data_IF_864681987160
#
_entry.id   IF_864681987160
#
_cell.length_a   1.000
_cell.length_b   1.000
_cell.length_c   1.000
_cell.angle_alpha   90.00
_cell.angle_beta   90.00
_cell.angle_gamma   90.00
#
_symmetry.space_group_name_H-M   'P 1'
#
loop_
_entity.id
_entity.type
_entity.pdbx_description
1 polymer ?
#
# COMPACT_ATOMS: atom_id res chain seq x y z
N UNK A 1 11.87 -6.06 21.50
CA UNK A 1 13.08 -5.79 21.66
C UNK A 1 13.80 -7.15 21.59
N UNK A 2 13.46 -8.22 21.87
CA UNK A 2 13.68 -9.76 21.76
C UNK A 2 14.80 -9.94 20.66
N UNK A 3 13.69 -9.43 19.33
CA UNK A 3 14.28 -9.21 18.07
C UNK A 3 15.97 -9.40 17.45
N UNK A 4 16.76 -8.49 18.72
CA UNK A 4 18.12 -8.04 18.28
C UNK A 4 18.99 -9.29 18.54
N UNK A 5 18.62 -9.79 19.69
CA UNK A 5 19.83 -10.85 20.52
C UNK A 5 19.81 -12.34 19.74
N UNK A 6 18.87 -13.04 18.32
CA UNK A 6 18.79 -14.18 18.43
C UNK A 6 19.17 -13.92 16.92
N UNK A 7 19.38 -12.53 16.44
CA UNK A 7 19.53 -13.02 14.69
C UNK A 7 20.65 -14.33 14.44
N UNK A 8 20.68 -14.89 13.50
CA UNK A 8 21.29 -15.96 13.32
C UNK A 8 22.42 -15.37 11.97
N UNK A 9 23.10 -15.32 11.95
CA UNK A 9 23.76 -14.36 10.59
C UNK A 9 23.86 -15.29 9.52
N UNK A 10 23.91 -16.42 9.55
CA UNK A 10 24.07 -16.95 8.33
C UNK A 10 22.72 -17.26 7.93
N UNK A 11 21.71 -17.13 8.52
CA UNK A 11 19.92 -17.78 7.75
C UNK A 11 19.95 -15.55 7.26
N UNK A 12 20.11 -15.01 7.73
CA UNK A 12 20.03 -13.20 7.45
C UNK A 12 20.76 -13.35 5.95
N UNK A 13 21.93 -13.96 6.04
CA UNK A 13 22.53 -13.85 4.27
C UNK A 13 21.97 -14.63 3.46
N UNK A 14 21.77 -15.66 3.97
CA UNK A 14 20.67 -15.94 2.77
C UNK A 14 19.72 -15.68 2.08
N UNK A 15 18.63 -15.18 3.36
CA UNK A 15 17.22 -14.26 2.71
C UNK A 15 18.16 -13.14 2.07
N UNK A 16 18.74 -12.36 2.24
CA UNK A 16 19.28 -11.07 1.87
C UNK A 16 18.90 -10.61 0.80
N UNK A 17 19.40 -11.87 -0.42
CA UNK A 17 19.36 -11.77 -1.62
C UNK A 17 17.75 -11.63 -2.26
N UNK A 18 17.16 -12.65 -1.19
CA UNK A 18 15.43 -12.39 -1.62
C UNK A 18 14.98 -10.89 -1.73
N UNK A 19 15.30 -10.88 -0.19
CA UNK A 19 14.23 -9.16 0.53
C UNK A 19 14.92 -8.06 -0.30
N UNK A 20 16.16 -8.01 -0.61
CA UNK A 20 16.58 -6.72 -1.33
C UNK A 20 15.99 -7.05 -3.00
N UNK A 21 16.31 -7.85 -3.35
CA UNK A 21 15.90 -8.51 -4.91
C UNK A 21 14.28 -7.78 -5.37
N UNK A 22 13.54 -7.54 -4.17
CA UNK A 22 12.16 -7.32 -4.40
C UNK A 22 12.12 -5.71 -4.27
N UNK A 23 13.29 -5.02 -4.36
CA UNK A 23 13.49 -3.34 -4.68
C UNK A 23 12.74 -3.64 -6.41
N UNK A 24 13.85 -4.48 -6.98
CA UNK A 24 12.98 -4.17 -8.71
C UNK A 24 11.34 -4.69 -8.94
N UNK A 25 10.77 -5.24 -8.50
CA UNK A 25 9.18 -5.12 -8.44
C UNK A 25 8.45 -4.20 -7.82
N UNK A 26 9.04 -3.68 -6.45
CA UNK A 26 8.76 -2.40 -5.68
C UNK A 26 9.04 -1.27 -6.87
N UNK A 27 10.46 -1.09 -7.48
CA UNK A 27 10.43 0.09 -8.16
C UNK A 27 9.88 0.08 -9.26
N UNK A 28 9.38 -1.06 -10.15
CA UNK A 28 8.81 -1.10 -11.77
C UNK A 28 7.33 -1.02 -10.89
N UNK A 29 6.70 -1.51 -9.52
CA UNK A 29 5.20 -0.89 -9.34
C UNK A 29 5.49 0.72 -8.92
N UNK A 30 6.36 1.25 -8.67
CA UNK A 30 6.06 2.27 -8.02
C UNK A 30 6.01 3.31 -9.31
N UNK A 31 6.76 3.15 -10.50
CA UNK A 31 7.19 3.59 -11.75
C UNK A 31 5.16 3.68 -12.59
N UNK A 32 4.96 2.72 -12.19
CA UNK A 32 3.75 2.20 -13.05
C UNK A 32 2.66 2.50 -12.39
N UNK A 33 2.39 2.96 -10.86
CA UNK A 33 1.28 3.59 -10.21
C UNK A 33 1.41 5.00 -10.14
N UNK A 34 2.53 6.00 -10.52
CA UNK A 34 2.82 7.09 -10.35
C UNK A 34 1.91 7.95 -11.64
N UNK A 35 2.44 6.77 -12.85
CA UNK A 35 2.22 7.24 -13.98
C UNK A 35 0.35 7.19 -14.20
N UNK A 36 -0.19 6.10 -13.81
CA UNK A 36 -1.14 5.17 -13.43
C UNK A 36 -2.45 6.59 -13.01
N UNK A 37 -1.56 6.73 -11.04
CA UNK A 37 -2.49 7.82 -10.97
C UNK A 37 -2.51 9.61 -11.40
N UNK A 38 -1.25 10.30 -12.02
CA UNK A 38 -1.41 11.18 -12.61
C UNK A 38 -2.43 11.31 -13.26
N UNK A 39 -2.23 10.31 -14.47
CA UNK A 39 -2.86 10.32 -15.51
C UNK A 39 -4.48 10.22 -15.07
N UNK A 40 -4.97 9.15 -14.36
CA UNK A 40 -6.20 8.55 -14.42
C UNK A 40 -7.01 9.18 -13.87
N UNK A 41 -6.37 9.97 -12.40
CA UNK A 41 -6.96 10.91 -11.14
C UNK A 41 -7.19 12.28 -11.88
N UNK A 42 -6.41 12.39 -12.77
CA UNK A 42 -6.55 14.22 -13.39
C UNK A 42 -7.73 14.03 -14.27
N UNK A 43 -7.63 12.87 -15.24
CA UNK A 43 -9.03 12.21 -16.49
C UNK A 43 -10.61 12.56 -15.66
N UNK A 44 -10.09 11.88 -14.32
CA UNK A 44 -11.28 11.62 -13.45
C UNK A 44 -11.81 12.69 -12.61
N UNK A 45 -10.81 13.25 -13.25
CA UNK A 45 -10.85 14.66 -11.47
C UNK A 45 -11.59 14.41 -10.18
N UNK A 46 -10.11 13.40 -10.21
CA UNK A 46 -9.89 13.01 -8.74
C UNK A 46 -9.00 13.69 -7.73
N UNK A 47 -9.24 14.05 -6.84
CA UNK A 47 -8.10 14.27 -6.12
C UNK A 47 -6.92 14.00 -5.87
N UNK A 48 -5.68 14.03 -6.46
CA UNK A 48 -4.52 13.66 -6.06
C UNK A 48 -3.76 13.42 -4.80
N UNK A 49 -3.13 12.24 -4.45
CA UNK A 49 -2.92 11.70 -3.02
C UNK A 49 -1.49 12.26 -2.81
N UNK A 50 -1.30 12.81 -1.77
CA UNK A 50 0.08 12.93 -0.92
C UNK A 50 0.99 11.74 -0.94
N UNK A 51 1.88 11.62 -2.06
CA UNK A 51 2.72 10.52 -1.79
C UNK A 51 3.34 10.46 0.02
N UNK A 52 3.81 11.81 0.42
CA UNK A 52 4.56 12.12 1.59
C UNK A 52 3.49 11.75 2.80
N UNK A 53 2.37 11.63 2.41
CA UNK A 53 1.18 11.09 3.65
C UNK A 53 1.65 9.83 3.92
N UNK A 54 2.20 8.67 3.02
CA UNK A 54 2.41 7.31 2.76
C UNK A 54 3.93 7.12 3.06
N UNK A 55 5.08 7.29 2.40
CA UNK A 55 6.52 7.39 2.55
C UNK A 55 6.74 8.04 3.29
N UNK A 56 7.48 7.43 4.77
CA UNK A 56 7.95 8.38 5.32
C UNK A 56 9.34 7.16 5.68
N UNK A 57 10.27 8.06 5.50
CA UNK A 57 11.57 7.61 5.77
C UNK A 57 12.62 8.68 6.36
N UNK A 58 12.59 8.40 8.24
CA UNK A 58 12.98 9.51 8.89
C UNK A 58 13.59 8.34 9.94
N UNK A 59 13.87 7.37 10.55
CA UNK A 59 14.15 6.37 11.60
C UNK A 59 15.55 6.49 11.37
N UNK A 60 16.44 6.47 9.78
CA UNK A 60 17.65 6.48 9.29
C UNK A 60 18.43 7.60 9.96
N UNK A 61 17.71 8.62 10.70
CA UNK A 61 18.30 9.65 11.25
C UNK A 61 18.82 9.22 13.20
N UNK A 62 18.21 7.92 13.35
CA UNK A 62 18.59 7.47 14.62
C UNK A 62 20.02 7.10 14.81
N UNK A 63 20.40 7.71 15.70
CA UNK A 63 21.53 7.45 16.20
C UNK A 63 22.60 5.68 16.35
N UNK A 64 21.35 5.46 17.44
CA UNK A 64 21.42 4.76 18.48
C UNK A 64 21.12 3.42 16.84
N UNK A 65 20.96 3.19 15.78
CA UNK A 65 20.96 2.27 15.06
C UNK A 65 22.23 1.92 13.73
N UNK A 66 22.37 0.83 13.98
CA UNK A 66 23.33 0.02 12.95
C UNK A 66 23.49 0.78 11.50
N UNK A 67 24.19 0.73 10.51
CA UNK A 67 24.11 1.52 8.81
C UNK A 67 23.46 0.43 8.40
N UNK A 68 24.06 -1.28 8.36
CA UNK A 68 23.02 -2.03 8.28
C UNK A 68 21.17 -1.90 8.78
N UNK A 69 21.20 -1.69 10.06
CA UNK A 69 19.99 -1.70 10.38
C UNK A 69 19.27 -0.35 9.79
N UNK A 70 19.72 0.63 9.20
CA UNK A 70 19.20 2.04 8.89
C UNK A 70 18.79 1.49 7.66
N UNK A 71 19.32 0.95 6.65
CA UNK A 71 19.32 0.51 5.25
C UNK A 71 17.77 -0.76 5.17
N UNK A 72 17.61 -1.34 6.24
CA UNK A 72 16.77 -2.25 6.24
C UNK A 72 15.76 -1.66 6.66
N UNK A 73 15.95 -0.52 7.71
CA UNK A 73 14.74 0.23 8.38
C UNK A 73 14.20 1.10 6.80
N UNK A 74 15.00 1.54 6.35
CA UNK A 74 14.88 2.55 4.68
C UNK A 74 13.51 1.77 4.06
N UNK A 75 14.61 0.40 3.49
CA UNK A 75 13.45 -0.67 2.70
C UNK A 75 12.58 -0.80 3.40
N UNK A 76 12.09 -1.01 4.57
CA UNK A 76 10.87 -1.53 4.91
C UNK A 76 9.58 -0.67 4.96
N UNK A 77 10.82 0.72 5.56
CA UNK A 77 9.82 2.16 4.94
C UNK A 77 9.25 2.67 3.96
N UNK A 78 9.91 2.09 2.93
CA UNK A 78 9.49 2.32 1.68
C UNK A 78 8.70 1.44 1.11
N UNK A 79 8.91 -0.02 0.84
CA UNK A 79 7.87 -0.89 0.67
C UNK A 79 6.81 -0.88 1.32
N UNK A 80 6.70 -0.82 2.48
CA UNK A 80 5.03 -0.72 3.31
C UNK A 80 4.73 0.74 3.11
N UNK A 81 5.21 1.87 2.71
CA UNK A 81 4.76 2.89 2.79
C UNK A 81 3.83 3.27 1.21
N UNK A 82 4.98 2.50 -0.07
CA UNK A 82 4.73 2.43 -1.35
C UNK A 82 2.87 1.61 -1.60
N UNK A 83 3.30 0.17 -0.52
CA UNK A 83 1.97 -0.63 -0.86
C UNK A 83 0.98 0.39 -0.47
N UNK A 84 0.77 0.75 0.74
CA UNK A 84 -0.41 1.22 1.33
C UNK A 84 -1.06 2.82 0.55
N UNK A 85 0.12 3.40 0.10
CA UNK A 85 0.31 4.27 -1.43
C UNK A 85 -0.80 3.74 -2.43
N UNK A 86 -0.11 2.75 -2.62
CA UNK A 86 -1.08 1.78 -3.76
C UNK A 86 -2.59 1.69 -3.96
N UNK A 87 -2.54 0.63 -2.29
CA UNK A 87 -3.96 0.45 -1.82
C UNK A 87 -4.80 1.62 -1.60
N UNK A 88 -4.66 3.03 -1.29
CA UNK A 88 -5.18 3.75 -1.70
C UNK A 88 -5.48 4.25 -2.76
N UNK A 89 -4.89 4.00 -4.09
CA UNK A 89 -5.23 5.13 -5.03
C UNK A 89 -6.31 3.98 -5.58
N UNK A 90 -5.82 2.96 -5.67
CA UNK A 90 -6.96 1.54 -5.83
C UNK A 90 -8.11 1.75 -5.60
N UNK A 91 -8.26 2.04 -3.91
CA UNK A 91 -9.25 2.01 -3.57
C UNK A 91 -10.31 3.44 -3.65
N UNK A 92 -9.34 4.49 -3.88
CA UNK A 92 -10.57 6.00 -4.64
C UNK A 92 -10.81 5.73 -5.66
N UNK A 93 -10.22 4.56 -6.67
CA UNK A 93 -10.17 4.24 -7.98
C UNK A 93 -12.21 3.65 -8.20
N UNK A 94 -11.70 2.51 -7.40
CA UNK A 94 -13.03 1.35 -6.80
C UNK A 94 -13.66 2.01 -6.64
N UNK A 95 -14.12 2.92 -5.91
CA UNK A 95 -14.84 4.05 -5.08
C UNK A 95 -15.46 4.77 -6.15
N UNK A 96 -14.80 5.48 -7.10
CA UNK A 96 -15.21 5.81 -8.57
C UNK A 96 -16.11 5.27 -9.68
N UNK A 97 -15.44 3.74 -9.45
CA UNK A 97 -16.10 3.12 -10.62
C UNK A 97 -16.95 2.11 -10.14
N UNK A 98 -16.96 1.61 -8.86
CA UNK A 98 -17.73 0.16 -8.22
C UNK A 98 -17.98 0.44 -6.94
N UNK A 99 -19.01 1.35 -6.36
CA UNK A 99 -19.38 1.27 -5.22
C UNK A 99 -20.34 0.72 -4.17
N UNK A 100 -19.90 -1.11 -4.71
CA UNK A 100 -20.62 -1.97 -4.14
C UNK A 100 -19.90 -3.32 -3.56
N UNK A 101 -20.50 -3.57 -2.32
CA UNK A 101 -19.46 -4.13 -1.59
C UNK A 101 -19.96 -5.94 -2.07
N UNK A 102 -18.32 -6.44 -1.93
CA UNK A 102 -18.44 -8.18 -1.98
C UNK A 102 -19.06 -8.62 -1.32
N UNK A 103 -20.07 -10.13 -2.07
CA UNK A 103 -20.73 -10.82 -1.28
C UNK A 103 -19.65 -11.47 0.13
N UNK A 104 -20.75 -10.98 1.24
CA UNK A 104 -20.07 -11.55 2.73
C UNK A 104 -19.59 -12.56 2.88
N UNK A 105 -18.28 -12.40 2.78
CA UNK A 105 -17.69 -14.31 3.21
C UNK A 105 -17.05 -13.68 4.68
N UNK A 106 -16.49 -14.76 5.37
CA UNK A 106 -16.17 -14.56 7.30
C UNK A 106 -14.46 -15.01 6.90
N UNK A 107 -14.11 -15.01 5.76
CA UNK A 107 -12.40 -15.14 5.45
C UNK A 107 -12.13 -14.00 4.81
N UNK A 108 -12.84 -13.19 4.43
CA UNK A 108 -12.48 -11.72 3.18
C UNK A 108 -12.10 -10.83 4.64
N UNK A 109 -11.30 -10.24 4.39
CA UNK A 109 -10.73 -9.17 4.81
C UNK A 109 -10.88 -7.82 4.20
N UNK A 110 -12.40 -7.44 4.45
CA UNK A 110 -13.40 -6.29 3.66
C UNK A 110 -12.37 -4.65 4.36
N UNK A 111 -12.31 -4.38 2.72
CA UNK A 111 -11.56 -2.91 2.91
C UNK A 111 -12.14 -2.11 4.23
N UNK A 112 -11.66 -0.90 4.92
CA UNK A 112 -12.21 -0.15 5.48
C UNK A 112 -13.38 0.91 4.82
N UNK A 113 -12.86 1.23 3.05
CA UNK A 113 -13.71 2.04 2.52
C UNK A 113 -15.19 1.64 1.80
N UNK A 114 -15.30 0.04 2.21
CA UNK A 114 -16.34 -0.46 1.37
C UNK A 114 -17.90 -0.03 2.72
N UNK A 115 -17.03 0.76 4.04
CA UNK A 115 -18.02 0.99 4.88
C UNK A 115 -19.46 1.65 3.78
N UNK A 116 -19.10 2.16 2.87
CA UNK A 116 -19.48 3.58 2.31
C UNK A 116 -20.51 2.70 1.26
N UNK A 117 -20.10 1.68 0.80
CA UNK A 117 -20.88 0.95 -0.48
C UNK A 117 -22.28 0.57 -0.38
N UNK A 118 -22.56 0.25 -1.37
CA UNK A 118 -24.34 -0.29 -1.32
C UNK A 118 -23.70 -1.81 -1.28
N UNK A 119 -24.64 -2.50 -0.23
CA UNK A 119 -24.74 -3.75 0.01
C UNK A 119 -24.92 -4.71 -1.76
N UNK A 120 -24.55 -5.90 -1.46
CA UNK A 120 -24.01 -6.72 -2.91
C UNK A 120 -25.64 -7.17 -3.01
N UNK A 121 -25.65 -7.18 -4.10
CA UNK A 121 -27.53 -7.53 -4.52
C UNK A 121 -28.39 -6.31 -4.69
N UNK A 122 -27.65 -5.28 -3.94
CA UNK A 122 -28.98 -4.28 -3.91
C UNK A 122 -29.43 -2.90 -4.68
N UNK A 123 -30.20 -3.72 -6.06
CA UNK A 123 -30.43 -2.78 -7.09
C UNK A 123 -30.77 -1.75 -6.86
N UNK A 124 -31.94 -1.45 -5.55
CA UNK A 124 -32.98 -0.09 -5.76
C UNK A 124 -31.73 0.60 -4.83
N UNK A 125 -31.11 0.79 -4.32
CA UNK A 125 -30.31 1.67 -3.56
C UNK A 125 -29.24 2.61 -4.70
N UNK A 126 -28.86 1.65 -6.08
CA UNK A 126 -27.69 1.75 -6.64
C UNK A 126 -28.67 2.82 -8.02
N UNK A 127 -29.62 2.67 -8.58
CA UNK A 127 -30.38 3.37 -9.18
C UNK A 127 -30.62 5.23 -8.24
N UNK A 128 -30.78 5.08 -7.28
CA UNK A 128 -30.88 6.46 -6.15
C UNK A 128 -29.25 6.99 -6.18
N UNK A 129 -28.32 6.39 -6.62
CA UNK A 129 -27.11 6.86 -6.19
C UNK A 129 -26.48 6.69 -7.51
N UNK A 130 -26.65 6.56 -8.27
CA UNK A 130 -26.22 6.65 -9.54
C UNK A 130 -26.57 8.17 -10.21
N UNK A 131 -25.44 8.71 -10.18
CA UNK A 131 -25.09 10.60 -10.82
C UNK A 131 -24.82 10.03 -11.88
#
# INVERSE_FOLDING_TARGET
MESRKFRNKFRLGLSAPFIYGMIVPLAFLDITIEIYHQICFRLYKLPLIKRSSYIKIDRHKLSYLDPLEKINCAYCGYGNGLIAYTSKICSDTETFWCGIKHNKDKNFNEPDHHNKFIEYGDESDLNSKSI
#
